data_IF_571840339412
#
_entry.id   IF_571840339412
#
_cell.length_a   1.000
_cell.length_b   1.000
_cell.length_c   1.000
_cell.angle_alpha   90.00
_cell.angle_beta   90.00
_cell.angle_gamma   90.00
#
_symmetry.space_group_name_H-M   'P 1'
#
loop_
_entity.id
_entity.type
_entity.pdbx_description
1 polymer ?
#
# COMPACT_ATOMS: atom_id res chain seq x y z
N UNK A 1 20.58 -12.00 -42.10
CA UNK A 1 21.99 -11.97 -42.32
C UNK A 1 22.55 -12.33 -40.80
N UNK A 2 22.35 -11.48 -39.77
CA UNK A 2 23.32 -11.22 -38.84
C UNK A 2 22.20 -12.15 -37.92
N UNK A 3 21.29 -12.47 -38.06
CA UNK A 3 19.95 -12.65 -36.81
C UNK A 3 20.05 -14.12 -37.00
N UNK A 4 20.20 -14.40 -38.25
CA UNK A 4 19.73 -15.94 -38.64
C UNK A 4 21.10 -16.91 -38.38
N UNK A 5 22.21 -16.53 -37.59
CA UNK A 5 23.36 -17.18 -37.57
C UNK A 5 23.32 -17.49 -36.07
N UNK A 6 22.38 -17.39 -34.90
CA UNK A 6 22.44 -17.48 -33.61
C UNK A 6 20.78 -18.40 -33.48
N UNK A 7 20.63 -19.32 -34.61
CA UNK A 7 19.43 -20.29 -34.27
C UNK A 7 20.24 -21.98 -34.58
N UNK A 8 19.97 -21.86 -33.07
CA UNK A 8 20.51 -23.41 -32.43
C UNK A 8 19.26 -24.22 -32.64
N UNK A 9 19.15 -25.20 -33.71
CA UNK A 9 18.02 -26.16 -33.76
C UNK A 9 17.33 -27.18 -32.70
N UNK A 10 17.94 -26.84 -31.71
CA UNK A 10 17.11 -27.64 -29.98
C UNK A 10 16.38 -27.11 -29.60
N UNK A 11 15.72 -25.62 -30.31
CA UNK A 11 14.92 -24.53 -28.96
C UNK A 11 14.03 -24.72 -30.20
N UNK A 12 13.59 -24.94 -31.11
CA UNK A 12 12.01 -24.51 -31.65
C UNK A 12 11.07 -24.51 -30.86
N UNK A 13 11.12 -23.75 -29.87
CA UNK A 13 9.78 -23.04 -29.04
C UNK A 13 9.15 -21.38 -29.29
N UNK A 14 8.24 -20.94 -30.38
CA UNK A 14 7.32 -19.86 -30.08
C UNK A 14 8.28 -19.12 -29.39
N UNK A 15 9.21 -18.12 -30.37
CA UNK A 15 10.06 -17.27 -30.11
C UNK A 15 9.57 -15.68 -29.83
N UNK A 16 8.37 -15.63 -29.63
CA UNK A 16 8.06 -13.85 -29.29
C UNK A 16 7.78 -13.52 -27.85
N UNK A 17 7.50 -14.01 -26.99
CA UNK A 17 7.37 -14.26 -25.49
C UNK A 17 8.25 -14.54 -24.56
N UNK A 18 9.36 -15.39 -25.28
CA UNK A 18 10.78 -15.89 -24.81
C UNK A 18 11.55 -14.47 -24.03
N UNK A 19 11.90 -14.06 -25.12
CA UNK A 19 12.83 -12.82 -24.73
C UNK A 19 12.43 -11.81 -23.54
N UNK A 20 11.60 -11.55 -23.38
CA UNK A 20 10.99 -10.58 -22.77
C UNK A 20 10.67 -11.22 -21.03
N UNK A 21 9.76 -12.36 -20.90
CA UNK A 21 9.85 -12.94 -20.25
C UNK A 21 11.37 -12.98 -19.49
N UNK A 22 12.43 -13.34 -19.93
CA UNK A 22 13.60 -13.55 -19.74
C UNK A 22 14.47 -12.05 -19.43
N UNK A 23 14.24 -11.34 -20.08
CA UNK A 23 14.35 -9.82 -19.58
C UNK A 23 13.75 -9.52 -17.91
N UNK A 24 12.96 -9.94 -18.15
CA UNK A 24 11.76 -9.59 -17.05
C UNK A 24 12.21 -10.56 -16.04
N UNK A 25 12.99 -11.53 -16.30
CA UNK A 25 13.21 -12.08 -14.98
C UNK A 25 14.85 -11.66 -14.46
N UNK A 26 15.90 -11.30 -15.39
CA UNK A 26 16.92 -10.51 -15.65
C UNK A 26 16.78 -8.92 -14.63
N UNK A 27 14.93 -8.24 -14.63
CA UNK A 27 14.96 -6.77 -14.30
C UNK A 27 15.47 -5.92 -15.07
N UNK A 28 16.05 -5.96 -16.34
CA UNK A 28 16.48 -5.71 -16.89
C UNK A 28 15.67 -4.62 -17.92
N UNK A 29 15.63 -2.90 -17.32
CA UNK A 29 14.84 -1.89 -17.74
C UNK A 29 15.17 -1.69 -19.43
N UNK A 30 15.94 -1.27 -19.27
CA UNK A 30 16.79 -1.42 -20.92
C UNK A 30 16.59 -2.10 -21.64
N UNK A 31 16.70 -2.87 -21.43
CA UNK A 31 16.01 -4.55 -22.37
C UNK A 31 14.98 -4.65 -22.47
N UNK A 32 13.90 -4.69 -21.59
CA UNK A 32 12.33 -4.68 -21.38
C UNK A 32 11.75 -3.01 -22.25
N UNK A 33 12.59 -2.19 -21.77
CA UNK A 33 11.80 -1.28 -22.95
C UNK A 33 12.20 -0.75 -24.67
N UNK A 34 13.37 -1.72 -24.50
CA UNK A 34 13.80 -1.62 -26.03
C UNK A 34 12.87 -2.44 -26.82
N UNK A 35 12.51 -4.28 -26.27
CA UNK A 35 11.55 -5.08 -26.83
C UNK A 35 9.90 -4.52 -26.30
N UNK A 36 9.76 -3.65 -25.36
CA UNK A 36 8.56 -3.12 -25.53
C UNK A 36 8.18 -2.14 -26.79
N UNK A 37 9.19 -1.30 -27.14
CA UNK A 37 8.73 -0.30 -28.37
C UNK A 37 8.99 -0.43 -29.60
N UNK A 38 9.55 -2.10 -29.63
CA UNK A 38 9.26 -2.47 -30.78
C UNK A 38 8.09 -3.31 -31.64
N UNK A 39 6.83 -2.74 -30.85
CA UNK A 39 5.51 -3.50 -30.89
C UNK A 39 5.33 -4.47 -31.57
N UNK A 40 6.09 -5.28 -30.97
CA UNK A 40 5.86 -6.52 -30.28
C UNK A 40 4.74 -6.42 -30.09
N UNK A 41 3.07 -6.93 -30.02
CA UNK A 41 2.11 -6.53 -29.44
C UNK A 41 2.22 -7.82 -28.35
N UNK A 42 3.11 -7.34 -27.37
CA UNK A 42 3.31 -8.60 -26.23
C UNK A 42 1.81 -8.36 -25.40
N UNK A 43 0.71 -9.47 -25.31
CA UNK A 43 -0.37 -9.33 -24.70
C UNK A 43 -0.36 -9.25 -23.41
N UNK A 44 -1.22 -8.33 -23.05
CA UNK A 44 -1.14 -7.82 -21.41
C UNK A 44 -1.14 -9.09 -20.65
N UNK A 45 -0.33 -9.37 -20.24
CA UNK A 45 -0.19 -10.21 -19.00
C UNK A 45 -1.55 -10.83 -18.29
N UNK A 46 -2.27 -12.21 -18.41
CA UNK A 46 -3.23 -11.94 -17.63
C UNK A 46 -2.61 -12.49 -16.22
N UNK A 47 -4.01 -12.18 -15.69
CA UNK A 47 -3.85 -11.92 -14.32
C UNK A 47 -3.59 -13.56 -13.35
N UNK A 48 -3.03 -13.30 -12.64
CA UNK A 48 -2.82 -14.61 -11.82
C UNK A 48 -3.81 -15.70 -11.42
N UNK A 49 -3.81 -16.68 -11.99
CA UNK A 49 -5.24 -17.28 -11.93
C UNK A 49 -6.11 -17.43 -13.02
N UNK A 50 -5.93 -16.67 -14.16
CA UNK A 50 -6.81 -16.54 -15.31
C UNK A 50 -7.23 -18.42 -15.92
N UNK A 51 -8.54 -18.54 -15.88
CA UNK A 51 -8.78 -19.57 -16.39
C UNK A 51 -9.00 -19.86 -18.26
N UNK A 52 -8.31 -18.87 -18.66
CA UNK A 52 -8.05 -18.79 -19.89
C UNK A 52 -7.20 -20.44 -20.63
N UNK A 53 -7.98 -20.88 -22.08
CA UNK A 53 -7.14 -22.10 -22.76
C UNK A 53 -5.93 -21.90 -22.53
N UNK A 54 -5.32 -21.27 -23.16
CA UNK A 54 -3.68 -20.76 -23.37
C UNK A 54 -3.38 -20.84 -21.91
N UNK A 55 -3.62 -19.97 -21.00
CA UNK A 55 -3.02 -19.78 -19.46
C UNK A 55 -3.20 -21.11 -18.57
N UNK A 56 -4.07 -21.63 -18.84
CA UNK A 56 -4.51 -23.22 -18.16
C UNK A 56 -3.23 -24.13 -19.01
N UNK A 57 -3.57 -24.00 -20.18
CA UNK A 57 -2.16 -24.83 -20.44
C UNK A 57 -0.93 -24.56 -20.44
N UNK A 58 -0.75 -23.50 -20.30
CA UNK A 58 0.81 -22.75 -19.74
C UNK A 58 1.07 -22.95 -18.35
N UNK A 59 0.21 -22.38 -17.79
CA UNK A 59 0.12 -22.90 -15.99
C UNK A 59 0.71 -24.40 -15.34
N UNK A 60 -0.78 -25.36 -16.27
CA UNK A 60 0.21 -27.07 -16.04
C UNK A 60 1.90 -27.04 -16.64
N UNK A 61 2.23 -26.05 -16.92
CA UNK A 61 3.60 -26.36 -17.47
C UNK A 61 4.81 -26.02 -16.51
N UNK A 62 4.79 -24.65 -16.61
CA UNK A 62 5.65 -24.01 -15.85
C UNK A 62 4.82 -22.50 -15.37
N UNK A 63 4.00 -22.51 -14.77
CA UNK A 63 3.25 -21.42 -13.56
C UNK A 63 4.27 -20.34 -12.73
N UNK A 64 4.88 -21.12 -12.27
CA UNK A 64 6.22 -20.65 -11.24
C UNK A 64 6.57 -19.45 -12.23
N UNK A 65 7.26 -20.00 -13.39
CA UNK A 65 7.81 -18.70 -14.25
C UNK A 65 7.44 -17.92 -15.17
N UNK A 66 5.73 -18.14 -15.29
CA UNK A 66 5.17 -17.02 -15.54
C UNK A 66 4.97 -15.80 -14.87
N UNK A 67 4.83 -16.51 -13.28
CA UNK A 67 4.43 -15.66 -11.61
C UNK A 67 6.03 -14.62 -11.90
N UNK A 68 6.76 -15.27 -11.72
CA UNK A 68 7.93 -14.32 -11.79
C UNK A 68 8.01 -13.13 -12.93
N UNK A 69 7.98 -13.24 -14.32
CA UNK A 69 8.12 -12.50 -14.96
C UNK A 69 7.01 -11.50 -14.42
N UNK A 70 5.62 -11.69 -14.57
CA UNK A 70 5.05 -11.15 -13.88
C UNK A 70 5.06 -10.13 -12.68
N UNK A 71 5.91 -10.44 -11.30
CA UNK A 71 6.20 -9.97 -10.34
C UNK A 71 7.52 -8.89 -10.61
N UNK A 72 8.36 -9.48 -11.67
CA UNK A 72 9.38 -8.11 -12.09
C UNK A 72 9.24 -6.15 -11.76
N UNK A 73 9.73 -6.00 -11.27
CA UNK A 73 9.94 -4.39 -11.01
C UNK A 73 9.38 -3.78 -12.37
N UNK A 74 10.71 -3.87 -13.18
CA UNK A 74 10.89 -2.94 -14.28
C UNK A 74 9.50 -3.52 -15.21
N UNK A 75 8.99 -4.81 -15.38
CA UNK A 75 7.56 -4.89 -16.00
C UNK A 75 6.33 -4.26 -15.74
N UNK A 76 6.49 -4.17 -14.01
CA UNK A 76 5.09 -3.46 -14.15
C UNK A 76 5.21 -2.04 -14.13
N UNK A 77 6.78 -1.31 -13.85
CA UNK A 77 6.74 0.11 -13.87
C UNK A 77 6.39 0.21 -16.04
N UNK A 78 6.59 -0.34 -16.58
CA UNK A 78 6.53 -0.53 -17.77
C UNK A 78 4.91 -0.60 -18.88
N UNK A 79 4.50 -1.32 -18.09
CA UNK A 79 3.08 -1.75 -18.77
C UNK A 79 2.02 -1.34 -17.78
N UNK A 80 1.94 -1.21 -16.72
CA UNK A 80 0.89 -1.01 -15.72
C UNK A 80 0.63 0.65 -15.36
N UNK A 81 -0.49 1.21 -15.14
CA UNK A 81 -1.12 2.93 -15.17
C UNK A 81 -0.87 3.51 -13.68
N UNK A 82 -0.83 2.40 -12.59
CA UNK A 82 -1.05 2.37 -11.19
C UNK A 82 0.01 0.82 -11.13
N UNK A 83 1.44 1.45 -11.19
CA UNK A 83 2.38 0.26 -10.70
C UNK A 83 1.67 -0.08 -9.26
N UNK A 84 1.89 0.78 -8.02
CA UNK A 84 1.04 0.37 -6.44
C UNK A 84 0.31 -0.15 -6.31
N UNK A 85 -0.66 -0.12 -6.51
CA UNK A 85 -2.06 -1.08 -6.84
C UNK A 85 -1.95 -2.32 -7.49
N UNK A 86 -1.21 -2.41 -8.51
CA UNK A 86 -0.60 -3.63 -9.79
C UNK A 86 0.41 -4.61 -8.57
N UNK A 87 1.26 -3.94 -7.95
CA UNK A 87 2.17 -4.69 -6.83
C UNK A 87 1.23 -5.23 -5.68
N UNK A 88 0.09 -4.20 -5.20
CA UNK A 88 -0.57 -4.91 -3.89
C UNK A 88 -1.36 -6.24 -4.36
N UNK A 89 -2.28 -6.01 -5.74
CA UNK A 89 -2.77 -7.45 -5.90
C UNK A 89 -1.99 -8.16 -6.26
N UNK A 90 -0.57 -8.20 -7.20
CA UNK A 90 0.24 -9.15 -7.55
C UNK A 90 0.90 -9.73 -5.71
N UNK A 91 0.91 -9.37 -4.98
CA UNK A 91 1.62 -10.13 -3.70
C UNK A 91 0.47 -10.83 -2.98
N UNK A 92 -0.37 -9.94 -3.10
CA UNK A 92 -1.88 -10.84 -2.32
C UNK A 92 -1.85 -12.37 -3.43
N UNK A 93 -2.15 -12.10 -4.71
CA UNK A 93 -2.48 -13.56 -5.67
C UNK A 93 -1.19 -14.35 -5.07
N UNK A 94 0.20 -13.77 -5.30
CA UNK A 94 1.33 -15.01 -5.30
C UNK A 94 1.30 -15.18 -3.75
N UNK A 95 0.97 -14.61 -2.39
CA UNK A 95 0.39 -15.50 -1.36
C UNK A 95 -0.43 -16.26 -1.41
N UNK A 96 -1.93 -15.99 -2.30
CA UNK A 96 -2.93 -17.53 -2.26
C UNK A 96 -2.11 -18.50 -3.03
N UNK A 97 -1.47 -18.28 -3.96
CA UNK A 97 -0.81 -19.66 -5.02
C UNK A 97 0.27 -20.07 -4.02
N UNK A 98 0.99 -19.54 -3.28
CA UNK A 98 1.48 -20.25 -2.17
C UNK A 98 1.13 -20.90 -1.25
N UNK A 99 -0.19 -20.90 -1.00
CA UNK A 99 -0.98 -21.84 -0.35
C UNK A 99 -1.70 -22.81 -1.08
N UNK A 100 -1.53 -22.63 -2.17
CA UNK A 100 -2.12 -23.80 -3.43
C UNK A 100 -0.96 -24.17 -3.73
N UNK A 101 -0.01 -23.52 -4.10
CA UNK A 101 0.99 -25.11 -4.69
C UNK A 101 2.13 -24.85 -3.77
N UNK A 102 2.37 -25.72 -2.71
CA UNK A 102 3.01 -25.78 -1.31
C UNK A 102 4.57 -26.14 -1.70
N UNK A 103 4.66 -27.21 -3.07
CA UNK A 103 6.06 -27.60 -3.84
C UNK A 103 6.67 -25.96 -3.69
N UNK A 104 6.16 -25.27 -4.30
CA UNK A 104 6.66 -23.86 -4.73
C UNK A 104 6.69 -22.69 -3.43
N UNK A 105 6.10 -23.01 -2.64
CA UNK A 105 5.59 -21.97 -1.70
C UNK A 105 6.56 -20.92 -1.57
N UNK A 106 8.14 -21.22 -0.99
CA UNK A 106 9.12 -20.54 -0.62
C UNK A 106 9.34 -19.47 -2.01
N UNK A 107 9.30 -19.79 -2.87
CA UNK A 107 9.80 -19.38 -3.87
C UNK A 107 8.57 -18.07 -4.69
N UNK A 108 7.02 -18.42 -4.01
CA UNK A 108 6.17 -17.59 -3.95
C UNK A 108 5.99 -16.41 -3.40
N UNK A 109 6.48 -17.10 -1.83
CA UNK A 109 6.84 -15.80 -0.39
C UNK A 109 7.57 -15.18 -1.10
N UNK A 110 9.00 -15.45 -1.65
CA UNK A 110 9.56 -14.77 -2.02
C UNK A 110 9.25 -13.85 -3.46
N UNK A 111 8.40 -13.97 -4.74
CA UNK A 111 7.99 -12.76 -5.23
C UNK A 111 6.96 -12.33 -4.42
N UNK A 112 6.17 -12.99 -3.82
CA UNK A 112 5.61 -11.67 -3.11
C UNK A 112 5.94 -10.43 -2.10
N UNK A 113 7.36 -10.86 -1.22
CA UNK A 113 7.81 -9.69 -0.58
C UNK A 113 9.07 -9.16 -2.07
N UNK A 114 9.20 -9.46 -2.67
CA UNK A 114 9.66 -8.16 -3.83
C UNK A 114 8.56 -7.39 -4.45
N UNK A 115 7.59 -7.32 -4.78
CA UNK A 115 6.52 -7.23 -5.26
C UNK A 115 6.10 -5.49 -3.67
N UNK A 116 6.07 -6.24 -2.66
CA UNK A 116 6.45 -5.22 -1.51
C UNK A 116 7.40 -4.27 -1.33
N UNK A 117 8.33 -5.04 -1.43
CA UNK A 117 9.45 -4.45 -1.46
C UNK A 117 9.46 -3.34 -2.96
N UNK A 118 8.96 -3.35 -3.61
CA UNK A 118 9.28 -2.61 -4.93
C UNK A 118 8.28 -1.44 -4.88
N UNK A 119 7.09 -1.45 -3.94
CA UNK A 119 6.18 -0.97 -4.07
C UNK A 119 6.68 0.37 -2.53
N UNK A 120 7.12 -0.14 -1.66
CA UNK A 120 7.58 0.38 -0.79
C UNK A 120 9.26 1.68 -0.86
N UNK A 121 9.38 0.49 -2.11
CA UNK A 121 10.83 1.33 -2.45
C UNK A 121 10.67 2.63 -3.48
N UNK A 122 9.05 2.08 -4.25
CA UNK A 122 8.56 3.23 -5.19
C UNK A 122 8.13 4.40 -4.46
N UNK A 123 7.29 4.45 -3.44
CA UNK A 123 7.24 5.23 -2.08
C UNK A 123 8.10 6.03 -1.88
N UNK A 124 9.21 5.60 -1.54
CA UNK A 124 10.52 6.38 -0.86
C UNK A 124 10.83 7.36 -1.95
N UNK A 125 10.71 7.33 -3.38
CA UNK A 125 11.20 8.34 -3.81
C UNK A 125 10.21 9.82 -4.50
N UNK A 126 8.78 9.64 -3.44
CA UNK A 126 8.33 10.87 -3.35
C UNK A 126 9.38 11.35 -2.36
N UNK A 127 9.79 12.96 -3.22
CA UNK A 127 10.60 14.12 -2.40
C UNK A 127 10.18 15.20 -1.34
N UNK A 128 8.70 15.05 -1.93
CA UNK A 128 7.53 16.47 -1.84
C UNK A 128 6.58 15.52 -0.59
N UNK A 129 5.96 16.31 0.39
CA UNK A 129 4.69 15.84 2.04
C UNK A 129 3.27 16.32 0.17
N UNK A 130 3.54 17.04 -1.01
CA UNK A 130 2.56 17.18 -1.67
C UNK A 130 2.57 15.79 -2.68
N UNK A 131 4.12 14.73 -3.34
CA UNK A 131 3.38 14.07 -4.11
C UNK A 131 3.19 12.34 -2.95
N UNK A 132 3.66 12.69 -1.89
CA UNK A 132 2.81 11.71 -0.76
C UNK A 132 1.43 11.69 -0.75
N UNK A 133 1.37 12.74 -0.43
CA UNK A 133 -0.75 13.45 -0.05
C UNK A 133 -0.57 12.66 -1.60
N UNK A 134 -1.10 12.53 -2.37
CA UNK A 134 -1.13 12.36 -3.93
C UNK A 134 -1.31 10.87 -3.91
N UNK A 135 -0.35 10.48 -3.97
CA UNK A 135 -0.24 8.92 -3.79
C UNK A 135 -0.97 8.33 -2.66
N UNK A 136 -0.95 8.75 -0.98
CA UNK A 136 -1.51 8.36 -0.49
C UNK A 136 -3.25 8.54 -0.71
N UNK A 137 -3.34 9.33 -0.66
CA UNK A 137 -4.98 9.74 -1.73
C UNK A 137 -5.43 8.91 -2.80
N UNK A 138 -4.99 8.52 -3.56
CA UNK A 138 -4.96 8.25 -4.78
C UNK A 138 -6.37 7.15 -5.27
N UNK A 139 -7.58 6.97 -5.46
CA UNK A 139 -8.42 6.27 -5.63
C UNK A 139 -8.40 5.78 -7.27
N UNK A 140 -8.49 4.36 -6.95
CA UNK A 140 -8.54 4.16 -8.50
C UNK A 140 -9.93 3.69 -8.42
N UNK A 141 -10.93 4.01 -8.11
CA UNK A 141 -12.31 3.41 -8.73
C UNK A 141 -13.34 5.02 -8.19
N UNK A 142 -13.90 5.60 -9.26
CA UNK A 142 -15.11 6.45 -9.09
C UNK A 142 -16.25 6.13 -7.88
N UNK A 143 -15.51 5.99 -6.67
CA UNK A 143 -16.19 5.81 -5.45
C UNK A 143 -16.57 7.60 -4.89
N UNK A 144 -18.15 7.44 -4.97
CA UNK A 144 -18.18 8.83 -4.43
C UNK A 144 -17.87 9.34 -3.44
N UNK A 145 -16.74 10.27 -3.34
CA UNK A 145 -16.47 11.26 -2.64
C UNK A 145 -17.26 11.42 -1.50
N UNK A 146 -17.73 10.93 -0.57
CA UNK A 146 -18.60 11.35 0.85
C UNK A 146 -17.91 12.69 1.07
N UNK A 147 -19.19 13.66 0.38
CA UNK A 147 -18.53 15.08 0.85
C UNK A 147 -18.86 15.75 2.14
N UNK A 148 -17.90 15.11 3.29
CA UNK A 148 -18.04 15.62 4.16
C UNK A 148 -16.88 16.57 4.34
N UNK A 149 -16.82 18.08 4.51
CA UNK A 149 -16.17 18.90 4.86
C UNK A 149 -14.64 19.01 3.97
N UNK A 150 -14.35 20.31 3.39
CA UNK A 150 -12.87 20.38 2.94
C UNK A 150 -11.74 19.82 4.11
N UNK A 151 -11.93 19.54 5.41
CA UNK A 151 -10.70 18.85 5.86
C UNK A 151 -10.23 17.66 6.08
N UNK A 152 -11.66 17.06 5.86
CA UNK A 152 -11.70 15.34 5.50
C UNK A 152 -11.10 14.80 4.17
N UNK A 153 -11.27 15.61 3.30
CA UNK A 153 -11.01 16.15 2.30
C UNK A 153 -9.15 15.58 2.09
N UNK A 154 -8.06 15.88 3.09
CA UNK A 154 -6.84 15.32 2.89
C UNK A 154 -6.71 13.74 3.57
N UNK A 155 -7.95 13.41 4.12
CA UNK A 155 -8.18 12.15 5.37
C UNK A 155 -8.76 10.78 4.65
N UNK A 156 -8.70 10.89 3.15
CA UNK A 156 -9.69 9.89 2.80
C UNK A 156 -8.37 8.58 2.98
N UNK A 157 -7.31 8.92 3.09
CA UNK A 157 -6.27 8.03 2.57
C UNK A 157 -6.30 6.82 1.62
N UNK A 158 -6.91 6.72 0.78
CA UNK A 158 -7.51 5.71 0.31
C UNK A 158 -6.62 4.71 -0.14
N UNK A 159 -5.53 5.02 -0.35
CA UNK A 159 -4.87 4.02 -0.79
C UNK A 159 -3.83 3.53 0.26
N UNK A 160 -3.73 3.96 1.24
CA UNK A 160 -3.09 3.65 2.90
C UNK A 160 -3.99 2.87 3.57
N UNK A 161 -5.65 3.00 3.29
CA UNK A 161 -6.32 1.84 3.69
C UNK A 161 -6.24 0.53 3.32
N UNK A 162 -6.51 0.92 1.57
CA UNK A 162 -5.80 -0.26 0.64
C UNK A 162 -4.72 -1.52 1.35
N UNK A 163 -3.55 -0.55 1.33
CA UNK A 163 -2.65 -0.99 1.66
C UNK A 163 -2.36 -2.17 2.73
N UNK A 164 -3.19 -1.94 3.71
CA UNK A 164 -3.63 -2.21 5.04
C UNK A 164 -4.08 -2.84 4.70
N UNK A 165 -5.63 -3.14 3.67
CA UNK A 165 -6.65 -4.40 3.38
C UNK A 165 -5.50 -5.66 2.93
N UNK A 166 -4.58 -5.25 2.20
CA UNK A 166 -3.19 -5.81 1.09
C UNK A 166 -2.34 -6.24 2.30
N UNK A 167 -2.47 -6.05 3.60
CA UNK A 167 -1.26 -6.40 4.65
C UNK A 167 0.02 -6.36 4.05
N UNK A 168 0.65 -4.79 3.75
CA UNK A 168 1.39 -4.22 2.92
C UNK A 168 2.06 -3.45 4.14
N UNK A 169 2.84 -4.45 5.05
CA UNK A 169 3.31 -3.75 6.32
C UNK A 169 4.53 -3.28 6.00
N UNK A 170 5.45 -3.16 5.10
CA UNK A 170 6.30 -2.51 4.98
C UNK A 170 6.25 -0.93 3.57
N UNK A 171 5.34 -0.88 3.05
CA UNK A 171 4.65 0.18 2.11
C UNK A 171 4.16 1.25 3.93
N UNK A 172 3.70 0.75 4.69
CA UNK A 172 2.91 1.51 5.76
C UNK A 172 4.09 1.55 6.48
N UNK A 173 4.78 1.20 7.01
CA UNK A 173 6.27 1.20 8.38
C UNK A 173 7.43 2.31 7.81
N UNK A 174 7.20 2.49 6.46
CA UNK A 174 8.02 3.90 5.62
C UNK A 174 8.33 4.75 6.21
N UNK A 175 9.35 5.13 6.31
CA UNK A 175 9.55 6.83 7.74
C UNK A 175 8.52 7.76 6.69
N UNK A 176 8.57 8.05 5.61
CA UNK A 176 8.18 9.32 4.90
C UNK A 176 6.61 8.78 5.03
N UNK A 177 6.11 7.83 4.93
CA UNK A 177 4.54 7.65 5.51
C UNK A 177 3.88 7.38 6.93
N UNK A 178 5.01 7.22 7.65
CA UNK A 178 4.84 7.70 9.21
C UNK A 178 4.98 8.72 9.82
N UNK A 179 5.93 9.59 8.74
CA UNK A 179 6.11 10.75 9.25
C UNK A 179 5.09 12.16 8.75
N UNK A 180 4.34 11.57 7.64
CA UNK A 180 3.00 12.41 7.03
C UNK A 180 2.15 11.52 7.82
N UNK A 181 1.65 10.57 7.93
CA UNK A 181 0.83 9.89 9.40
C UNK A 181 0.85 10.92 10.41
N UNK A 182 1.97 10.77 11.19
CA UNK A 182 2.52 11.50 12.74
C UNK A 182 1.87 13.48 12.20
N UNK A 183 2.02 13.75 11.16
CA UNK A 183 1.50 15.29 11.17
C UNK A 183 0.29 14.91 10.69
N UNK A 184 -0.97 14.16 9.95
CA UNK A 184 -2.10 14.22 10.19
C UNK A 184 -2.54 13.58 11.84
N UNK A 185 -1.84 12.78 12.48
CA UNK A 185 -2.46 12.76 13.78
C UNK A 185 -2.08 13.45 14.61
N UNK A 186 -1.25 14.42 14.84
CA UNK A 186 -0.95 15.74 15.93
C UNK A 186 -1.72 16.91 15.18
N UNK A 187 -2.10 17.20 13.82
CA UNK A 187 -2.59 18.05 13.26
C UNK A 187 -2.03 19.95 13.90
N UNK A 188 -3.57 20.34 14.99
CA UNK A 188 -3.01 21.58 15.21
C UNK A 188 -2.02 21.57 16.50
N UNK A 189 -1.90 20.43 16.90
CA UNK A 189 -0.56 20.02 18.24
C UNK A 189 0.63 19.38 17.72
N UNK A 190 0.78 19.87 16.47
CA UNK A 190 1.99 19.10 16.42
C UNK A 190 3.40 20.01 17.09
N UNK A 191 3.02 20.72 17.90
CA UNK A 191 4.16 21.53 18.87
C UNK A 191 4.36 20.06 19.91
N UNK A 192 2.99 19.64 20.15
CA UNK A 192 3.17 18.77 21.58
C UNK A 192 4.49 17.55 21.22
N UNK A 193 4.97 16.90 19.75
CA UNK A 193 5.79 16.39 19.78
C UNK A 193 7.05 16.43 20.49
N UNK A 194 7.82 18.25 20.24
CA UNK A 194 8.63 18.46 20.80
C UNK A 194 8.19 18.37 22.48
N UNK A 195 7.82 18.78 22.71
CA UNK A 195 7.75 18.59 24.27
C UNK A 195 8.55 17.43 25.04
N UNK A 196 8.74 18.08 26.51
CA UNK A 196 9.32 16.89 27.58
C UNK A 196 8.45 15.84 28.06
N UNK A 197 8.82 14.48 28.23
CA UNK A 197 7.75 13.32 28.95
C UNK A 197 6.82 13.86 29.61
N UNK A 198 8.02 14.84 30.91
CA UNK A 198 6.42 15.13 32.12
C UNK A 198 5.40 15.96 31.59
N UNK A 199 5.79 17.33 30.61
CA UNK A 199 4.58 17.98 30.35
C UNK A 199 3.57 17.29 29.91
N UNK A 200 4.24 15.92 29.00
CA UNK A 200 3.31 15.11 27.73
C UNK A 200 2.32 14.24 28.71
N UNK A 201 2.75 13.83 29.87
CA UNK A 201 2.16 12.55 30.63
C UNK A 201 0.74 13.65 31.21
N UNK A 202 1.59 14.81 31.80
CA UNK A 202 0.45 16.26 32.54
C UNK A 202 -0.29 16.14 31.40
N UNK A 203 -0.46 16.56 29.82
CA UNK A 203 -1.44 16.90 29.36
C UNK A 203 -1.95 15.80 28.97
N UNK A 204 -1.75 14.81 28.65
CA UNK A 204 -2.58 13.64 28.78
C UNK A 204 -3.43 13.25 29.73
N UNK A 205 -3.08 13.77 31.54
CA UNK A 205 -4.20 13.17 32.54
C UNK A 205 -4.68 14.18 32.54
N UNK A 206 -4.46 15.64 32.04
CA UNK A 206 -5.41 16.98 32.24
C UNK A 206 -6.63 16.26 31.34
N UNK A 207 -6.45 16.24 30.11
CA UNK A 207 -7.19 15.69 29.08
C UNK A 207 -8.00 14.46 29.17
N UNK A 208 -7.55 13.57 29.70
CA UNK A 208 -8.41 12.54 30.60
C UNK A 208 -9.12 12.58 31.90
N UNK A 209 -8.92 13.59 32.50
CA UNK A 209 -9.54 13.50 33.98
C UNK A 209 -11.01 14.80 33.09
N UNK A 210 -10.55 15.70 32.70
CA UNK A 210 -11.71 16.63 32.14
C UNK A 210 -12.16 15.91 30.60
N UNK A 211 -12.30 15.03 30.04
CA UNK A 211 -13.17 14.28 29.71
C UNK A 211 -14.37 14.67 28.81
N UNK A 212 -15.26 14.67 30.15
CA UNK A 212 -16.77 14.29 30.14
C UNK A 212 -17.47 16.18 29.88
N UNK A 213 -16.39 17.41 30.25
CA UNK A 213 -16.35 18.26 30.05
C UNK A 213 -15.97 19.01 28.34
N UNK A 214 -14.49 17.92 28.42
CA UNK A 214 -14.09 18.17 26.64
C UNK A 214 -15.66 18.12 25.92
N UNK A 215 -15.94 16.45 26.40
CA UNK A 215 -17.09 16.00 24.84
C UNK A 215 -18.14 16.72 24.94
N UNK A 216 -18.47 17.55 26.21
CA UNK A 216 -20.02 18.41 26.16
C UNK A 216 -19.22 19.49 25.64
N UNK A 217 -18.49 20.62 25.69
CA UNK A 217 -18.11 21.38 25.13
C UNK A 217 -17.90 21.22 23.52
N UNK A 218 -17.46 20.06 22.77
CA UNK A 218 -17.99 20.24 21.66
C UNK A 218 -19.31 19.66 20.96
N UNK A 219 -20.25 19.04 21.80
CA UNK A 219 -21.30 19.10 21.32
C UNK A 219 -22.20 20.86 21.06
N UNK A 220 -21.77 21.50 22.08
CA UNK A 220 -22.30 22.73 22.18
C UNK A 220 -21.89 23.58 21.49
N UNK A 221 -20.53 23.72 21.01
CA UNK A 221 -19.44 24.51 20.10
C UNK A 221 -18.94 23.57 19.46
N UNK A 222 -19.23 23.23 18.29
CA UNK A 222 -17.76 22.44 17.20
C UNK A 222 -17.22 23.31 16.92
N UNK A 223 -17.43 24.63 16.44
CA UNK A 223 -16.69 25.32 15.49
C UNK A 223 -15.63 26.25 16.19
N UNK A 224 -15.49 26.12 17.89
CA UNK A 224 -15.01 26.88 18.43
C UNK A 224 -13.32 26.18 18.55
N UNK A 225 -12.38 27.31 18.52
CA UNK A 225 -10.86 27.10 18.56
C UNK A 225 -10.76 25.63 19.91
N UNK A 226 -11.25 25.16 20.36
CA UNK A 226 -11.14 24.27 21.39
C UNK A 226 -12.04 22.69 20.38
N UNK A 227 -13.15 22.70 20.02
CA UNK A 227 -13.90 22.54 19.26
C UNK A 227 -12.75 21.51 17.83
N UNK A 228 -12.03 22.71 17.34
CA UNK A 228 -11.14 22.18 16.00
C UNK A 228 -9.88 21.33 17.14
N UNK A 229 -9.53 21.65 18.20
CA UNK A 229 -8.50 21.05 18.73
C UNK A 229 -9.03 19.65 18.91
N UNK A 230 -10.11 19.34 19.88
CA UNK A 230 -11.10 18.13 19.97
C UNK A 230 -10.98 17.24 18.65
N UNK A 231 -11.29 17.89 17.32
CA UNK A 231 -11.23 17.53 16.17
C UNK A 231 -10.39 16.22 15.95
N UNK A 232 -8.63 16.44 16.53
CA UNK A 232 -7.82 15.95 16.08
C UNK A 232 -7.88 14.33 16.24
N UNK A 233 -7.28 13.66 15.35
CA UNK A 233 -7.22 12.27 16.14
C UNK A 233 -6.59 11.85 17.14
N UNK A 234 -5.61 12.52 17.76
CA UNK A 234 -4.89 12.32 18.92
C UNK A 234 -5.76 12.40 20.03
N UNK A 235 -6.90 13.86 20.41
CA UNK A 235 -7.72 14.35 21.15
C UNK A 235 -8.73 13.04 21.26
N UNK A 236 -9.21 12.61 20.18
CA UNK A 236 -10.11 11.71 20.10
C UNK A 236 -10.04 10.48 20.97
N UNK A 237 -8.33 10.20 20.56
CA UNK A 237 -8.14 8.88 21.21
C UNK A 237 -8.32 8.97 22.58
N UNK A 238 -7.53 9.86 23.27
CA UNK A 238 -7.07 10.14 24.54
C UNK A 238 -8.90 10.13 25.36
N UNK A 239 -9.59 10.90 24.82
CA UNK A 239 -10.66 11.22 25.15
C UNK A 239 -11.50 9.92 25.56
N UNK A 240 -12.00 8.97 24.15
CA UNK A 240 -12.20 7.71 24.09
C UNK A 240 -11.95 6.80 25.05
N UNK A 241 -10.00 6.80 25.14
CA UNK A 241 -9.66 5.96 26.25
C UNK A 241 -10.08 6.21 27.91
N UNK A 242 -9.83 7.63 27.67
CA UNK A 242 -10.58 7.66 29.04
C UNK A 242 -11.89 7.61 29.60
N UNK A 243 -12.96 7.63 28.61
CA UNK A 243 -14.09 7.13 29.02
C UNK A 243 -14.48 5.84 28.94
N UNK A 244 -13.34 4.77 28.25
CA UNK A 244 -13.53 3.41 28.28
C UNK A 244 -13.06 3.42 29.92
N UNK A 245 -11.96 3.84 30.20
CA UNK A 245 -11.05 3.52 31.38
C UNK A 245 -12.31 4.18 32.84
N UNK A 246 -12.82 5.04 32.70
CA UNK A 246 -13.97 5.45 33.73
C UNK A 246 -14.90 4.33 33.62
N UNK A 247 -15.41 3.60 32.50
CA UNK A 247 -16.44 2.79 32.52
C UNK A 247 -16.05 1.91 33.41
N UNK A 248 -14.75 1.08 33.00
CA UNK A 248 -13.96 -0.07 33.79
C UNK A 248 -14.25 0.53 35.06
N UNK A 249 -13.72 1.46 35.26
CA UNK A 249 -13.45 1.43 37.13
C UNK A 249 -14.93 1.79 38.03
N UNK A 250 -16.09 2.19 37.14
CA UNK A 250 -17.01 2.19 37.47
C UNK A 250 -17.40 0.52 37.57
N UNK A 251 -17.31 0.01 37.12
CA UNK A 251 -17.84 -1.65 36.83
C UNK A 251 -16.70 -2.07 37.80
N UNK A 252 -15.94 -1.81 37.98
CA UNK A 252 -15.27 -2.53 39.22
C UNK A 252 -15.60 -2.02 40.66
N UNK A 253 -16.27 -0.68 40.91
CA UNK A 253 -16.44 -0.33 42.16
C UNK A 253 -18.52 -1.43 42.07
N UNK A 254 -19.22 -1.13 41.15
CA UNK A 254 -20.14 -1.57 41.52
C UNK A 254 -20.28 -3.45 40.90
N UNK A 255 -18.92 -3.75 40.77
CA UNK A 255 -18.77 -5.40 41.06
C UNK A 255 -18.39 -5.56 41.94
#
# INVERSE_FOLDING_TARGET
KLMERIQNPEYSTTMDVAPVILAAHRNNYEILTMLLKQDVSLPKPHAVGCECTLCSAKNKKDSLRHSRCLASPALIMLTEEDPILRAFELSADLKELSLVEVEFRNDYEELARQCKMFAKDLLAQARNSRELEVILNHTSSDEPLDKRGLLEERMNLSRLKLAIKYNQKEFVSQSNCQQFLNTVWFGQMSGYRRKPTCKKIMTVLTVGIFWPVLSLCYLIAPKSQFGRIIHTPFMKFIIHGASYFTFLLLLNLYS
#
